data_IF_217566644732
#
_entry.id   IF_217566644732
#
_cell.length_a   1.000
_cell.length_b   1.000
_cell.length_c   1.000
_cell.angle_alpha   90.00
_cell.angle_beta   90.00
_cell.angle_gamma   90.00
#
_symmetry.space_group_name_H-M   'P 1'
#
loop_
_entity.id
_entity.type
_entity.pdbx_description
1 polymer ?
#
# COMPACT_ATOMS: atom_id res chain seq x y z
N UNK A 1 12.51 5.27 14.72
CA UNK A 1 12.43 4.42 14.32
C UNK A 1 12.04 3.13 15.85
N UNK A 2 12.25 4.22 16.54
CA UNK A 2 11.03 3.12 18.15
C UNK A 2 9.99 2.71 18.36
N UNK A 3 9.31 3.90 17.35
CA UNK A 3 7.61 3.61 17.57
C UNK A 3 7.19 2.49 16.67
N UNK A 4 7.60 1.82 15.37
CA UNK A 4 7.23 1.02 14.51
C UNK A 4 7.45 -0.61 15.35
N UNK A 5 8.52 -0.73 16.21
CA UNK A 5 9.03 -2.06 17.07
C UNK A 5 8.09 -2.05 17.97
N UNK A 6 6.87 -1.52 18.53
CA UNK A 6 6.53 -1.98 19.50
C UNK A 6 4.86 -1.92 18.98
N UNK A 7 4.44 -1.31 18.00
CA UNK A 7 3.57 -1.51 17.47
C UNK A 7 3.30 -3.01 16.72
N UNK A 8 4.63 -3.54 16.05
CA UNK A 8 4.58 -5.32 15.75
C UNK A 8 4.58 -5.99 16.52
N UNK A 9 4.99 -5.61 17.73
CA UNK A 9 5.01 -6.59 18.42
C UNK A 9 3.73 -7.05 19.45
N UNK A 10 2.78 -6.66 19.39
CA UNK A 10 1.02 -6.53 19.69
C UNK A 10 0.47 -6.86 18.60
N UNK A 11 0.39 -6.83 17.57
CA UNK A 11 -0.54 -7.65 16.11
C UNK A 11 0.20 -8.60 15.69
N UNK A 12 -0.52 -9.37 15.12
CA UNK A 12 -0.40 -10.65 14.03
C UNK A 12 0.08 -10.02 12.86
N UNK A 13 0.95 -10.10 12.09
CA UNK A 13 1.55 -9.28 10.76
C UNK A 13 1.45 -10.69 10.01
N UNK A 14 1.24 -10.48 8.66
CA UNK A 14 1.36 -11.27 7.90
C UNK A 14 1.43 -10.39 6.91
N UNK A 15 2.97 -11.34 5.83
CA UNK A 15 3.67 -10.23 4.76
C UNK A 15 2.95 -11.02 3.36
N UNK A 16 2.42 -10.09 2.26
CA UNK A 16 1.57 -11.28 1.66
C UNK A 16 2.67 -10.87 0.09
N UNK A 17 3.79 -10.40 0.27
CA UNK A 17 4.94 -10.84 -1.31
C UNK A 17 4.81 -11.67 -1.66
N UNK A 18 5.29 -13.09 -1.24
CA UNK A 18 5.17 -13.88 -2.16
C UNK A 18 3.78 -13.67 -2.69
N UNK A 19 2.84 -13.86 -2.36
CA UNK A 19 1.60 -14.21 -1.91
C UNK A 19 0.77 -13.63 -3.74
N UNK A 20 0.88 -12.11 -3.51
CA UNK A 20 0.79 -11.68 -4.22
C UNK A 20 1.63 -11.19 -5.63
N UNK A 21 2.76 -10.96 -4.89
CA UNK A 21 3.98 -10.47 -6.02
C UNK A 21 4.29 -12.03 -6.76
N UNK A 22 4.68 -12.94 -6.05
CA UNK A 22 4.81 -14.56 -7.05
C UNK A 22 3.71 -15.37 -7.27
N UNK A 23 2.71 -15.09 -6.65
CA UNK A 23 1.70 -16.30 -6.46
C UNK A 23 2.02 -17.04 -5.99
N UNK A 24 2.69 -17.62 -4.99
CA UNK A 24 3.66 -18.69 -3.63
C UNK A 24 2.35 -18.56 -2.56
N UNK A 25 1.60 -19.45 -2.05
CA UNK A 25 0.69 -19.13 -1.29
C UNK A 25 1.07 -19.80 0.03
N UNK A 26 1.82 -18.64 0.35
CA UNK A 26 2.69 -18.95 1.75
C UNK A 26 3.00 -17.38 2.07
N UNK A 27 2.52 -16.70 2.99
CA UNK A 27 2.65 -15.79 3.91
C UNK A 27 3.93 -15.89 5.00
N UNK A 28 4.10 -14.76 5.11
CA UNK A 28 5.21 -14.64 5.96
C UNK A 28 5.10 -14.18 6.98
N UNK A 29 5.49 -14.57 8.17
CA UNK A 29 5.09 -13.76 9.41
C UNK A 29 6.14 -12.71 10.36
N UNK A 30 6.99 -12.73 9.68
CA UNK A 30 8.32 -12.06 10.39
C UNK A 30 9.03 -10.89 8.98
N UNK A 31 9.45 -9.75 9.74
CA UNK A 31 10.73 -8.60 8.87
C UNK A 31 11.76 -9.57 8.44
N UNK A 32 12.20 -10.92 9.69
CA UNK A 32 13.25 -11.87 9.56
C UNK A 32 13.44 -12.85 7.73
N UNK A 33 11.93 -13.23 8.01
CA UNK A 33 11.65 -14.30 6.83
C UNK A 33 11.30 -13.02 5.62
N UNK A 34 10.83 -12.17 5.68
CA UNK A 34 11.06 -11.24 4.61
C UNK A 34 12.26 -10.86 4.00
N UNK A 35 12.85 -10.36 4.76
CA UNK A 35 14.17 -10.16 4.55
C UNK A 35 15.15 -11.26 3.95
N UNK A 36 15.27 -12.26 4.15
CA UNK A 36 15.63 -13.86 4.00
C UNK A 36 15.28 -14.13 2.39
N UNK A 37 13.90 -14.08 2.28
CA UNK A 37 13.39 -14.33 0.94
C UNK A 37 13.69 -12.91 -0.40
N UNK A 38 14.02 -11.82 0.32
CA UNK A 38 14.18 -10.52 -0.51
C UNK A 38 15.50 -11.21 -0.99
N UNK A 39 16.30 -11.26 -0.16
CA UNK A 39 17.70 -11.75 -0.43
C UNK A 39 17.88 -12.90 -1.42
N UNK A 40 17.17 -13.88 -1.06
CA UNK A 40 17.17 -15.21 -1.84
C UNK A 40 16.84 -14.53 -3.18
N UNK A 41 15.71 -14.20 -3.41
CA UNK A 41 14.93 -14.14 -4.95
C UNK A 41 15.46 -12.94 -5.48
N UNK A 42 15.85 -11.41 -4.98
CA UNK A 42 16.40 -10.55 -5.48
C UNK A 42 17.42 -10.90 -6.81
N UNK A 43 18.27 -11.43 -6.97
CA UNK A 43 19.07 -11.84 -8.06
C UNK A 43 18.50 -12.43 -9.14
N UNK A 44 17.18 -13.24 -8.92
CA UNK A 44 16.73 -13.79 -9.95
C UNK A 44 15.27 -12.34 -10.45
N UNK A 45 14.71 -12.24 -9.35
CA UNK A 45 13.84 -10.85 -9.45
C UNK A 45 14.26 -9.63 -10.09
N UNK A 46 15.66 -9.12 -10.44
CA UNK A 46 16.32 -8.22 -10.57
C UNK A 46 16.38 -8.38 -11.76
N UNK A 47 16.19 -9.20 -12.65
CA UNK A 47 16.56 -9.92 -14.00
C UNK A 47 15.73 -9.85 -14.83
N UNK A 48 14.29 -10.29 -14.30
CA UNK A 48 12.91 -10.30 -14.66
C UNK A 48 12.48 -9.19 -15.14
N UNK A 49 11.91 -9.09 -16.35
CA UNK A 49 11.04 -8.09 -16.89
C UNK A 49 9.66 -7.60 -15.62
N UNK A 50 9.75 -6.25 -15.11
CA UNK A 50 9.07 -5.55 -14.30
C UNK A 50 7.76 -5.36 -14.20
N UNK A 51 7.01 -5.62 -16.10
CA UNK A 51 5.57 -6.31 -15.74
C UNK A 51 5.57 -7.60 -16.21
N UNK A 52 6.34 -8.67 -15.03
CA UNK A 52 5.59 -10.04 -14.66
C UNK A 52 5.05 -9.83 -13.02
N UNK A 53 5.72 -8.66 -12.59
CA UNK A 53 5.59 -8.28 -10.90
C UNK A 53 4.33 -7.33 -10.38
N UNK A 54 4.50 -6.30 -11.41
CA UNK A 54 3.58 -5.08 -11.37
C UNK A 54 3.07 -4.92 -12.83
N UNK A 55 1.17 -5.02 -12.39
CA UNK A 55 0.62 -4.57 -13.35
C UNK A 55 0.80 -3.42 -13.70
N UNK A 56 0.72 -3.12 -15.56
CA UNK A 56 1.08 -1.97 -15.67
C UNK A 56 0.19 -1.59 -17.53
N UNK A 57 -0.50 0.10 -17.14
CA UNK A 57 -1.29 0.13 -18.33
C UNK A 57 -2.34 -0.55 -18.28
N UNK A 58 -3.31 -1.38 -19.42
CA UNK A 58 -4.78 -1.75 -19.28
C UNK A 58 -4.91 -3.26 -18.49
N UNK A 59 -3.75 -3.50 -17.88
CA UNK A 59 -3.29 -4.69 -17.06
C UNK A 59 -3.80 -4.40 -15.47
N UNK A 60 -3.65 -3.30 -15.09
CA UNK A 60 -4.09 -2.78 -13.44
C UNK A 60 -5.43 -3.07 -13.52
N UNK A 61 -6.57 -2.56 -14.46
CA UNK A 61 -7.92 -2.79 -14.45
C UNK A 61 -8.46 -4.38 -14.40
N UNK A 62 -7.63 -5.18 -14.88
CA UNK A 62 -8.46 -6.35 -14.44
C UNK A 62 -8.00 -7.15 -13.08
N UNK A 63 -8.87 -7.35 -13.02
CA UNK A 63 -9.47 -8.25 -11.32
C UNK A 63 -9.05 -9.53 -11.56
N UNK A 64 -8.16 -9.98 -10.53
CA UNK A 64 -7.98 -11.46 -10.57
C UNK A 64 -8.32 -11.91 -8.80
N UNK A 65 -9.17 -12.01 -8.66
CA UNK A 65 -10.08 -12.47 -7.42
C UNK A 65 -8.97 -13.70 -7.12
N UNK A 66 -7.90 -13.70 -6.06
CA UNK A 66 -6.96 -14.68 -5.25
C UNK A 66 -6.80 -14.30 -4.41
N UNK A 67 -6.53 -15.53 -2.97
CA UNK A 67 -6.01 -15.54 -1.95
C UNK A 67 -7.05 -14.45 -1.02
N UNK A 68 -8.09 -14.87 -1.65
CA UNK A 68 -9.35 -13.63 -0.16
C UNK A 68 -9.19 -14.41 1.20
N UNK A 69 -9.10 -15.13 1.30
CA UNK A 69 -8.82 -15.90 2.31
C UNK A 69 -7.81 -14.49 3.49
N UNK A 70 -6.55 -14.20 3.16
CA UNK A 70 -6.22 -13.28 3.53
C UNK A 70 -6.57 -11.85 3.66
N UNK A 71 -7.59 -11.55 2.96
CA UNK A 71 -8.17 -10.41 3.07
C UNK A 71 -9.41 -10.58 4.07
N UNK A 72 -9.71 -11.64 4.49
CA UNK A 72 -10.77 -11.91 4.96
C UNK A 72 -10.81 -12.08 6.42
N UNK A 73 -9.90 -12.73 6.81
CA UNK A 73 -9.31 -13.13 7.75
C UNK A 73 -8.35 -12.11 8.96
N UNK A 74 -7.62 -11.29 7.68
CA UNK A 74 -7.24 -9.80 8.27
C UNK A 74 -7.75 -8.86 8.74
N UNK A 75 -7.98 -7.70 9.74
CA UNK A 75 -8.42 -6.18 10.02
C UNK A 75 -8.70 -5.65 9.44
N UNK A 76 -7.08 -5.33 9.06
CA UNK A 76 -6.36 -4.27 8.60
C UNK A 76 -5.75 -4.89 7.01
N UNK A 77 -5.42 -4.59 5.63
CA UNK A 77 -5.07 -4.41 4.66
C UNK A 77 -4.10 -2.96 4.02
N UNK A 78 -3.03 -3.44 4.64
CA UNK A 78 -2.00 -2.43 4.21
C UNK A 78 -1.28 -2.63 2.88
N UNK A 79 -0.64 -2.12 1.78
CA UNK A 79 -0.26 -1.96 0.36
C UNK A 79 -0.58 -1.12 -0.30
N UNK A 80 -0.45 -1.12 -1.93
CA UNK A 80 -0.19 -0.55 -3.06
C UNK A 80 -1.19 -0.71 -3.49
N UNK A 81 -2.45 0.17 -3.90
CA UNK A 81 -4.06 0.09 -3.92
C UNK A 81 -3.95 -0.97 -5.22
N UNK A 82 -3.14 -0.75 -6.12
CA UNK A 82 -3.41 -1.47 -7.39
C UNK A 82 -3.03 -3.27 -7.23
N UNK A 83 -2.06 -3.40 -6.34
CA UNK A 83 -2.20 -4.81 -5.79
C UNK A 83 -3.44 -5.23 -5.15
N UNK A 84 -4.07 -4.65 -4.09
CA UNK A 84 -5.39 -4.68 -3.47
C UNK A 84 -6.24 -4.74 -3.93
N UNK A 85 -6.89 -3.50 -4.93
CA UNK A 85 -7.85 -3.57 -6.05
C UNK A 85 -7.91 -4.61 -7.07
N UNK A 86 -6.68 -5.19 -7.40
CA UNK A 86 -6.33 -6.04 -8.66
C UNK A 86 -6.83 -8.03 -7.57
N UNK A 87 -6.46 -8.22 -6.49
CA UNK A 87 -6.60 -9.32 -5.70
C UNK A 87 -7.97 -9.13 -4.54
N UNK A 88 -8.69 -8.38 -4.32
CA UNK A 88 -9.33 -8.00 -3.52
C UNK A 88 -10.82 -8.76 -3.85
N UNK A 89 -11.54 -9.34 -2.86
CA UNK A 89 -12.74 -9.88 -3.18
C UNK A 89 -14.00 -8.71 -2.93
N UNK A 90 -15.11 -9.16 -3.98
CA UNK A 90 -15.99 -7.94 -3.89
C UNK A 90 -16.94 -7.31 -2.89
N UNK A 91 -16.37 -8.50 -1.30
CA UNK A 91 -16.85 -7.71 -0.11
C UNK A 91 -15.46 -7.89 0.97
N UNK A 92 -15.80 -6.47 1.80
CA UNK A 92 -14.84 -6.87 2.66
C UNK A 92 -15.63 -5.63 3.97
N UNK A 93 -16.41 -6.14 4.52
CA UNK A 93 -17.39 -5.86 5.26
C UNK A 93 -16.35 -5.31 6.25
N UNK A 94 -16.41 -4.04 7.60
CA UNK A 94 -15.69 -3.52 8.41
C UNK A 94 -14.35 -3.45 8.47
N UNK A 95 -13.64 -3.88 7.29
CA UNK A 95 -12.02 -4.13 6.82
C UNK A 95 -11.72 -2.17 7.15
N UNK A 96 -10.71 -2.45 7.24
CA UNK A 96 -9.50 -1.19 7.10
C UNK A 96 -8.21 -1.09 6.29
N UNK A 97 -8.29 -0.16 4.97
CA UNK A 97 -7.04 -0.25 4.17
C UNK A 97 -6.55 0.93 4.38
N UNK A 98 -4.90 0.28 4.28
CA UNK A 98 -4.15 1.82 4.59
C UNK A 98 -3.36 1.55 3.37
N UNK A 99 -3.60 2.70 2.44
CA UNK A 99 -2.84 2.58 0.97
C UNK A 99 -2.50 3.87 0.77
N UNK A 100 -2.42 3.74 -1.04
CA UNK A 100 -1.98 5.77 -1.39
C UNK A 100 -2.99 5.56 -2.77
N UNK A 101 -2.40 6.47 -4.04
CA UNK A 101 -3.38 6.17 -4.52
C UNK A 101 -4.65 6.24 -5.56
N UNK A 102 -5.85 6.37 -4.66
CA UNK A 102 -6.74 6.12 -4.70
C UNK A 102 -7.44 7.55 -5.58
N UNK A 103 -8.16 7.14 -6.37
CA UNK A 103 -8.90 7.65 -7.13
C UNK A 103 -10.73 7.76 -6.76
N UNK A 104 -11.78 8.67 -7.09
CA UNK A 104 -12.86 8.86 -6.58
C UNK A 104 -13.71 7.61 -7.10
N UNK A 105 -13.39 6.95 -7.93
CA UNK A 105 -13.88 5.92 -8.47
C UNK A 105 -13.89 4.38 -7.73
N UNK A 106 -12.87 4.54 -7.29
CA UNK A 106 -11.52 3.54 -6.27
C UNK A 106 -12.60 3.59 -4.83
N UNK A 107 -13.10 4.87 -4.26
CA UNK A 107 -13.11 5.00 -3.52
C UNK A 107 -15.03 4.57 -2.89
N UNK A 108 -15.49 4.80 -3.59
CA UNK A 108 -16.86 3.94 -4.21
C UNK A 108 -17.29 2.96 -4.25
N UNK A 109 -15.88 2.11 -4.98
CA UNK A 109 -15.61 0.61 -5.17
C UNK A 109 -15.42 -0.04 -4.06
N UNK A 110 -14.74 1.00 -3.13
CA UNK A 110 -14.28 0.45 -2.03
C UNK A 110 -15.67 0.15 -0.77
N UNK A 111 -16.39 1.55 -0.68
CA UNK A 111 -17.88 2.03 0.21
C UNK A 111 -18.44 0.74 -0.41
N UNK A 112 -19.09 0.09 -1.85
CA UNK A 112 -19.55 -0.60 -1.77
C UNK A 112 -19.29 -2.23 -1.89
N UNK A 113 -18.09 -2.52 -1.58
CA UNK A 113 -17.16 -3.48 -0.81
C UNK A 113 -17.46 -3.28 0.81
N UNK A 114 -18.07 -2.46 1.66
CA UNK A 114 -18.08 -2.89 2.72
C UNK A 114 -17.20 -1.95 3.77
N UNK A 115 -15.95 -1.76 3.09
CA UNK A 115 -14.98 -1.17 3.21
C UNK A 115 -15.13 0.04 4.77
N UNK A 116 -14.87 0.01 6.04
CA UNK A 116 -14.91 1.00 6.91
C UNK A 116 -14.17 2.06 6.85
N UNK A 117 -12.66 1.91 7.13
CA UNK A 117 -11.78 3.12 6.95
C UNK A 117 -11.24 3.13 6.07
N UNK A 118 -10.53 3.82 5.17
CA UNK A 118 -9.92 4.21 3.99
C UNK A 118 -8.38 5.41 4.89
N UNK A 119 -7.67 4.83 4.91
CA UNK A 119 -6.29 5.96 5.47
C UNK A 119 -5.33 5.56 3.93
N UNK A 120 -4.76 7.07 3.88
CA UNK A 120 -4.31 7.37 2.33
C UNK A 120 -3.30 8.06 3.06
N UNK A 121 -2.03 6.87 2.76
CA UNK A 121 -0.70 7.77 3.00
C UNK A 121 -0.24 9.25 2.15
N UNK A 122 -0.90 9.34 1.83
CA UNK A 122 -0.30 11.11 1.01
C UNK A 122 -2.02 11.35 0.89
N UNK A 123 -1.94 13.14 1.00
CA UNK A 123 -2.99 13.71 0.75
C UNK A 123 -3.85 13.38 -0.18
N UNK A 124 -5.34 13.44 0.22
CA UNK A 124 -6.39 13.49 -0.60
C UNK A 124 -6.20 15.02 -1.38
N UNK A 125 -6.49 15.22 -2.91
CA UNK A 125 -6.08 16.80 -3.47
C UNK A 125 -7.10 16.51 -4.54
N UNK A 126 -7.95 16.98 -4.58
CA UNK A 126 -9.61 17.23 -5.44
C UNK A 126 -9.78 15.58 -5.77
N UNK A 127 -10.00 14.87 -4.99
CA UNK A 127 -10.76 13.33 -4.50
C UNK A 127 -10.16 12.53 -5.20
N UNK A 128 -8.21 12.61 -5.30
CA UNK A 128 -7.57 11.65 -5.63
C UNK A 128 -6.61 11.94 -4.69
N UNK A 129 -5.97 10.36 -4.13
CA UNK A 129 -4.37 10.54 -3.71
C UNK A 129 -3.44 9.92 -4.45
N UNK A 130 -2.05 10.69 -4.35
CA UNK A 130 -0.72 10.29 -5.17
C UNK A 130 -0.80 9.46 -4.37
N UNK A 131 0.59 8.50 -5.56
CA UNK A 131 1.24 7.45 -5.40
C UNK A 131 2.97 8.43 -4.64
N UNK A 132 3.10 7.88 -3.77
CA UNK A 132 4.66 7.97 -3.05
C UNK A 132 5.52 8.73 -3.81
N UNK A 133 6.01 7.77 -5.18
CA UNK A 133 6.93 8.68 -6.17
C UNK A 133 6.67 10.08 -6.48
N UNK A 134 5.04 10.10 -6.17
CA UNK A 134 5.28 11.49 -6.90
C UNK A 134 5.35 12.42 -5.86
N UNK A 135 4.78 12.14 -4.60
CA UNK A 135 4.82 13.03 -4.14
C UNK A 135 6.69 13.44 -2.94
N UNK A 136 7.41 11.99 -4.10
CA UNK A 136 8.55 12.40 -3.49
C UNK A 136 9.54 13.22 -4.19
N UNK A 137 9.22 13.19 -5.72
CA UNK A 137 9.62 14.08 -6.68
C UNK A 137 9.09 15.08 -6.55
N UNK A 138 7.91 15.68 -5.89
CA UNK A 138 7.26 17.05 -5.43
C UNK A 138 8.32 17.49 -4.31
N UNK A 139 8.59 16.74 -3.33
CA UNK A 139 9.81 17.39 -2.19
C UNK A 139 10.75 17.93 -2.99
N UNK A 140 11.48 16.97 -3.53
CA UNK A 140 12.50 17.50 -4.68
C UNK A 140 12.75 18.29 -4.93
N UNK A 141 11.48 18.45 -5.94
CA UNK A 141 11.45 19.66 -6.99
C UNK A 141 11.38 20.89 -6.12
N UNK A 142 10.42 20.91 -4.51
CA UNK A 142 10.14 21.74 -4.00
C UNK A 142 11.50 22.23 -3.19
N UNK A 143 12.21 21.47 -3.01
CA UNK A 143 13.81 21.88 -2.12
C UNK A 143 14.72 22.64 -3.06
N UNK A 144 14.05 22.23 -4.36
CA UNK A 144 15.23 23.04 -5.66
C UNK A 144 16.24 21.64 -5.92
N UNK A 145 16.82 21.00 -4.95
CA UNK A 145 17.54 19.65 -5.41
C UNK A 145 17.57 18.90 -6.52
N UNK A 146 18.90 18.50 -6.77
CA UNK A 146 19.06 18.03 -8.16
C UNK A 146 19.50 16.27 -7.84
N UNK A 147 19.01 15.87 -6.60
CA UNK A 147 19.52 14.74 -5.70
C UNK A 147 18.91 14.06 -4.88
N UNK A 148 18.40 13.45 -4.69
CA UNK A 148 17.57 12.42 -3.74
C UNK A 148 18.21 12.84 -1.95
N UNK A 149 16.90 13.46 -1.31
CA UNK A 149 17.05 13.88 -0.23
C UNK A 149 17.00 13.33 0.85
N UNK A 150 17.90 13.24 2.02
CA UNK A 150 17.84 12.76 2.89
C UNK A 150 16.62 11.68 3.60
N UNK A 151 16.63 11.11 4.65
CA UNK A 151 15.18 11.33 5.12
C UNK A 151 14.79 12.26 6.37
N UNK A 152 15.90 12.95 7.07
CA UNK A 152 15.48 14.04 7.39
C UNK A 152 14.66 15.24 6.97
N UNK A 153 16.00 15.51 5.46
CA UNK A 153 15.17 16.45 4.87
C UNK A 153 13.29 16.16 4.39
N UNK A 154 13.08 14.69 3.66
CA UNK A 154 11.77 14.53 3.81
C UNK A 154 10.79 14.73 4.81
N UNK A 155 11.05 14.94 5.64
CA UNK A 155 10.49 14.90 7.16
C UNK A 155 10.43 16.39 7.27
N UNK A 156 11.44 17.33 7.30
CA UNK A 156 11.15 18.89 7.52
C UNK A 156 10.62 19.28 6.64
N UNK A 157 10.78 18.64 5.34
CA UNK A 157 9.26 19.41 4.51
C UNK A 157 7.95 19.07 4.38
N UNK A 158 7.88 17.40 4.58
CA UNK A 158 6.28 17.07 5.26
C UNK A 158 6.28 17.92 6.15
N UNK A 159 6.44 18.32 7.55
CA UNK A 159 6.04 19.17 8.03
C UNK A 159 5.77 20.47 7.94
N UNK A 160 6.87 21.41 7.32
CA UNK A 160 6.52 22.97 6.67
C UNK A 160 5.90 22.79 5.79
N UNK A 161 5.56 21.85 4.79
CA UNK A 161 4.38 21.69 3.82
C UNK A 161 2.98 21.24 4.32
N UNK A 162 3.03 20.74 6.03
CA UNK A 162 1.66 20.32 6.33
C UNK A 162 0.87 18.89 5.30
N UNK A 163 2.15 17.81 5.56
CA UNK A 163 1.88 16.83 4.37
C UNK A 163 1.20 15.84 5.08
N UNK A 164 0.01 15.72 5.44
CA UNK A 164 -0.78 14.57 5.80
C UNK A 164 -1.40 13.81 5.58
N UNK A 165 -1.66 12.38 6.12
CA UNK A 165 -2.35 11.12 5.54
C UNK A 165 -3.52 11.56 5.69
N UNK A 166 -4.68 10.87 4.51
CA UNK A 166 -5.98 11.51 5.20
C UNK A 166 -6.90 10.00 5.71
N UNK A 167 -7.62 10.27 6.55
CA UNK A 167 -8.51 9.50 6.97
C UNK A 167 -9.80 9.37 6.72
N UNK A 168 -10.58 8.30 5.64
CA UNK A 168 -12.10 8.52 5.45
C UNK A 168 -12.72 7.64 6.03
N UNK A 169 -14.06 7.85 6.44
CA UNK A 169 -14.62 6.47 7.28
C UNK A 169 -15.84 6.37 6.10
N UNK A 170 -16.10 5.52 5.35
CA UNK A 170 -16.31 5.03 4.12
C UNK A 170 -17.72 4.36 4.45
N UNK A 171 -17.81 3.73 5.62
CA UNK A 171 -19.33 3.07 5.78
C UNK A 171 -19.91 4.12 7.28
N UNK A 172 -21.01 4.46 7.81
CA UNK A 172 -21.73 5.09 9.03
C UNK A 172 -21.65 4.21 9.92
N UNK A 173 -21.17 4.00 11.01
CA UNK A 173 -21.31 3.04 12.27
C UNK A 173 -22.36 3.27 12.31
N UNK A 174 -22.82 2.35 12.06
CA UNK A 174 -24.64 1.52 12.76
C UNK A 174 -24.64 2.28 14.28
#
# INVERSE_FOLDING_TARGET
>A
SRGLGDVYKRQEVSFGDLIFGLNIDKPLYSLKSLGWWAELLAPLITKLPVSWFYPMGKQQEKRTVRHTKYFLENDIIAGDFHFIKKFMPDKLPGKIIITNTVTAADREMLRQAGVSILITTTPCLEGRSFGTNVMEALLVALKGSNKALSAEEYLELIEQYHIESSTEYLCAKE
#
